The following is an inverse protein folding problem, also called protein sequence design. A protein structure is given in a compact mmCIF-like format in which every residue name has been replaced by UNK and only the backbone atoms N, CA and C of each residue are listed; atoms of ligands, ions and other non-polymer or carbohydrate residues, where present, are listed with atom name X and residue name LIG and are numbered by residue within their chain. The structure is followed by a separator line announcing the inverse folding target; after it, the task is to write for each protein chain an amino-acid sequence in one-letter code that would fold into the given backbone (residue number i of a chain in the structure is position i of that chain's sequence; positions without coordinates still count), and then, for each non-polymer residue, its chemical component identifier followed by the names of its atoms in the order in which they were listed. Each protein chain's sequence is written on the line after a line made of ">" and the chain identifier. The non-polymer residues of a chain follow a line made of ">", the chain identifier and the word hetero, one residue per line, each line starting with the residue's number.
data_IF_334296130509
#
_entry.id   IF_334296130509
#
_cell.length_a   1.000
_cell.length_b   1.000
_cell.length_c   1.000
_cell.angle_alpha   90.00
_cell.angle_beta   90.00
_cell.angle_gamma   90.00
#
_symmetry.space_group_name_H-M   'P 1'
#
loop_
_entity.id
_entity.type
_entity.pdbx_description
1 polymer ?
#
# COMPACT_ATOMS: atom_id res chain seq x y z
N UNK A 1 -8.33 10.06 15.25
CA UNK A 1 -7.13 9.85 15.57
C UNK A 1 -6.05 10.70 14.29
N UNK A 2 -5.43 11.54 14.00
CA UNK A 2 -5.09 11.93 12.71
C UNK A 2 -4.38 11.22 12.24
N UNK A 3 -4.56 10.96 10.75
CA UNK A 3 -3.93 9.73 10.17
C UNK A 3 -2.53 10.38 10.34
N UNK A 4 -1.55 9.60 10.12
CA UNK A 4 0.58 9.13 9.70
C UNK A 4 0.36 8.64 8.50
N UNK A 5 1.48 9.21 7.83
CA UNK A 5 2.24 8.76 7.02
C UNK A 5 2.14 6.59 7.42
N UNK A 6 1.66 6.07 6.32
CA UNK A 6 1.66 4.35 6.28
C UNK A 6 0.88 4.27 7.30
N UNK A 7 -0.47 4.75 7.51
CA UNK A 7 -1.32 4.37 8.41
C UNK A 7 -2.27 3.73 7.52
N UNK A 8 -2.45 1.97 6.96
CA UNK A 8 -3.41 1.74 6.37
C UNK A 8 -4.86 1.49 6.52
N UNK A 9 -5.24 2.45 5.29
CA UNK A 9 -6.71 2.40 5.62
C UNK A 9 -7.91 1.21 5.05
N UNK A 10 -8.70 0.37 5.78
CA UNK A 10 -9.70 -0.12 5.10
C UNK A 10 -10.94 0.41 4.74
N UNK A 11 -11.15 0.14 3.37
CA UNK A 11 -12.84 0.64 3.37
C UNK A 11 -13.74 -0.24 3.30
N UNK A 12 -15.02 -0.19 3.79
CA UNK A 12 -15.65 -1.24 3.58
C UNK A 12 -16.52 -0.95 2.11
N UNK A 13 -16.27 -1.49 1.53
CA UNK A 13 -16.90 -1.64 -0.06
C UNK A 13 -17.06 -2.52 -0.67
N UNK A 14 -17.85 -3.00 -1.26
CA UNK A 14 -18.28 -4.43 -2.09
C UNK A 14 -17.60 -5.76 -1.36
N UNK A 15 -17.58 -6.90 -2.06
CA UNK A 15 -17.44 -8.00 -1.42
C UNK A 15 -16.21 -8.18 -0.81
N UNK A 16 -14.74 -7.45 -1.40
CA UNK A 16 -13.47 -7.73 -1.26
C UNK A 16 -13.14 -6.57 0.09
N UNK A 17 -14.23 -5.30 0.09
CA UNK A 17 -13.15 -4.16 0.75
C UNK A 17 -12.33 -3.68 -0.15
N UNK A 18 -11.84 -2.24 0.45
CA UNK A 18 -11.25 -1.52 -0.42
C UNK A 18 -9.75 -0.92 0.41
N UNK A 19 -8.45 -0.44 -0.25
CA UNK A 19 -7.52 -0.69 1.02
C UNK A 19 -6.99 0.61 0.21
N UNK A 20 -6.23 1.47 1.09
CA UNK A 20 -5.33 2.79 0.80
C UNK A 20 -4.06 2.96 1.97
N UNK A 21 -3.73 3.86 1.93
CA UNK A 21 -1.84 4.10 2.72
C UNK A 21 -2.48 5.46 2.93
N UNK A 22 -2.27 5.68 4.09
CA UNK A 22 -2.05 7.91 4.43
C UNK A 22 -0.71 8.04 3.89
N UNK A 23 -0.24 8.96 2.80
CA UNK A 23 0.63 8.95 2.09
C UNK A 23 1.28 10.35 3.34
N UNK A 24 -0.07 11.28 3.88
CA UNK A 24 0.76 12.40 4.78
C UNK A 24 -0.55 12.33 5.83
N UNK A 25 -1.00 13.17 6.53
CA UNK A 25 -2.00 13.92 7.59
C UNK A 25 -3.40 14.02 6.76
N UNK A 26 -2.91 14.28 5.51
CA UNK A 26 -4.66 14.74 4.51
C UNK A 26 -4.67 14.09 3.10
N UNK A 27 -3.55 13.34 2.93
CA UNK A 27 -4.09 12.15 1.71
C UNK A 27 -3.66 11.03 1.42
N UNK A 28 -4.77 10.49 0.89
CA UNK A 28 -4.50 8.79 0.73
C UNK A 28 -3.73 8.30 -0.41
N UNK A 29 -3.13 7.24 -0.25
CA UNK A 29 -3.23 7.12 -1.64
C UNK A 29 -3.62 5.59 -2.18
N UNK A 30 -3.88 5.13 -2.40
CA UNK A 30 -4.56 4.13 -3.25
C UNK A 30 -5.18 3.45 -4.74
N UNK A 31 -5.42 2.53 -4.83
CA UNK A 31 -5.43 1.87 -6.40
C UNK A 31 -6.66 1.80 -6.48
N UNK A 32 -7.09 2.17 -7.53
CA UNK A 32 -8.59 1.99 -8.34
C UNK A 32 -8.87 1.90 -9.83
N UNK A 33 -9.62 1.36 -10.12
CA UNK A 33 -9.93 1.08 -12.03
C UNK A 33 -9.86 2.50 -12.34
N UNK A 34 -10.48 3.70 -12.23
CA UNK A 34 -10.40 4.47 -12.78
C UNK A 34 -9.55 5.90 -12.53
N UNK A 35 -8.07 5.35 -11.69
CA UNK A 35 -7.49 6.25 -11.18
C UNK A 35 -5.62 5.98 -11.19
N UNK A 36 -5.70 4.20 -11.54
CA UNK A 36 -4.33 3.66 -10.65
C UNK A 36 -4.16 3.60 -9.69
N UNK A 37 -2.89 3.75 -9.29
CA UNK A 37 -2.24 4.14 -8.08
C UNK A 37 -1.67 5.44 -8.04
N UNK A 38 -2.99 6.25 -7.39
CA UNK A 38 -2.60 7.52 -7.23
C UNK A 38 -3.42 7.91 -5.81
N UNK A 39 -2.63 9.48 -5.83
CA UNK A 39 -2.59 10.27 -4.25
C UNK A 39 -4.33 11.21 -4.42
N UNK A 40 -4.90 10.73 -3.10
CA UNK A 40 -6.52 11.69 -3.39
C UNK A 40 -6.77 12.54 -1.86
N UNK A 41 -7.23 13.59 -1.95
CA UNK A 41 -7.35 14.23 -0.53
C UNK A 41 -8.19 13.08 0.66
N UNK A 42 -7.99 13.39 1.35
CA UNK A 42 -8.60 12.40 2.89
C UNK A 42 -10.12 13.23 2.48
N UNK A 43 -10.24 14.79 2.70
CA UNK A 43 -11.30 15.26 2.72
C UNK A 43 -12.29 15.74 1.25
N UNK A 44 -12.77 14.99 1.28
CA UNK A 44 -14.12 15.15 -0.18
C UNK A 44 -15.36 15.77 0.03
N UNK A 45 -15.63 16.57 -0.92
CA UNK A 45 -16.90 17.33 -0.80
C UNK A 45 -17.88 16.56 -1.53
N UNK A 46 -19.06 16.11 -1.09
CA UNK A 46 -20.43 16.04 -1.68
C UNK A 46 -21.29 16.56 -1.48
N UNK A 47 -21.79 16.97 -2.51
CA UNK A 47 -23.31 17.60 -2.34
C UNK A 47 -23.42 18.93 -1.12
N UNK A 48 -22.29 19.59 -0.46
CA UNK A 48 -22.15 20.60 0.21
C UNK A 48 -21.72 19.65 1.54
N UNK A 49 -21.97 18.32 1.50
CA UNK A 49 -21.44 17.45 2.85
C UNK A 49 -19.85 17.22 2.87
N UNK A 50 -19.23 17.61 3.77
CA UNK A 50 -17.78 17.32 4.15
C UNK A 50 -17.65 15.92 4.40
N UNK A 51 -17.63 14.83 3.83
CA UNK A 51 -16.78 13.84 4.15
C UNK A 51 -15.18 13.28 4.28
N UNK A 52 -14.41 12.58 5.28
CA UNK A 52 -13.40 11.89 5.08
C UNK A 52 -13.07 10.44 4.71
N UNK A 53 -12.31 9.52 3.86
CA UNK A 53 -11.84 8.50 3.54
C UNK A 53 -11.82 7.97 4.98
N UNK A 54 -10.69 8.51 5.70
CA UNK A 54 -10.11 7.93 7.18
C UNK A 54 -11.24 7.82 8.11
N UNK A 55 -12.52 8.79 8.00
CA UNK A 55 -13.42 8.43 9.07
C UNK A 55 -14.70 8.45 8.54
N UNK A 56 -14.64 7.78 7.41
CA UNK A 56 -16.21 7.49 6.76
C UNK A 56 -16.70 5.99 7.42
N UNK A 57 -18.25 5.96 7.49
CA UNK A 57 -18.85 4.95 8.26
C UNK A 57 -18.23 3.59 8.18
N UNK A 58 -17.88 2.90 9.39
CA UNK A 58 -16.94 1.65 9.10
C UNK A 58 -15.23 1.52 8.63
N UNK A 59 -14.62 2.73 8.53
CA UNK A 59 -13.28 2.17 7.79
C UNK A 59 -12.46 2.26 8.94
N UNK A 60 -11.62 1.28 9.03
CA UNK A 60 -10.79 1.32 9.72
C UNK A 60 -9.21 1.06 9.60
N UNK A 61 -9.06 1.91 10.33
CA UNK A 61 -7.23 2.34 10.40
C UNK A 61 -6.27 1.42 11.09
N UNK A 62 -4.92 1.13 10.44
CA UNK A 62 -4.16 0.04 10.76
C UNK A 62 -2.88 0.71 11.08
N UNK A 63 -2.71 1.54 12.32
CA UNK A 63 -1.40 2.15 12.44
C UNK A 63 -0.15 1.28 12.72
N UNK A 64 0.74 1.75 11.63
CA UNK A 64 2.29 1.01 12.40
C UNK A 64 2.66 1.50 13.31
N UNK A 65 3.38 0.75 14.32
CA UNK A 65 4.31 0.98 15.56
C UNK A 65 5.74 1.78 15.57
N UNK A 66 5.38 2.70 14.95
CA UNK A 66 6.38 3.52 14.74
C UNK A 66 7.31 3.84 15.76
N UNK A 67 6.68 3.62 16.97
CA UNK A 67 7.31 3.88 18.19
C UNK A 67 8.77 2.96 18.48
N UNK A 68 8.75 1.56 17.68
CA UNK A 68 9.61 0.67 17.57
C UNK A 68 10.40 0.91 16.83
N UNK A 69 10.97 1.90 15.84
CA UNK A 69 11.72 2.03 15.29
C UNK A 69 12.84 3.66 15.51
N UNK A 70 13.87 3.93 15.79
CA UNK A 70 14.90 4.66 15.78
C UNK A 70 14.40 5.74 14.84
N UNK A 71 14.12 5.35 13.28
CA UNK A 71 14.44 5.90 12.14
C UNK A 71 13.30 6.15 11.84
N UNK A 72 12.23 6.28 12.48
CA UNK A 72 10.49 6.88 11.56
C UNK A 72 10.41 7.73 10.97
N UNK A 73 10.98 8.57 10.84
CA UNK A 73 10.87 10.14 10.33
C UNK A 73 11.43 9.50 8.37
N UNK A 74 12.68 9.20 8.17
CA UNK A 74 13.56 8.59 7.78
C UNK A 74 12.79 7.57 6.66
N UNK A 75 12.05 6.60 7.54
CA UNK A 75 11.20 5.42 6.97
C UNK A 75 10.13 5.68 6.18
N UNK A 76 8.89 6.66 6.89
CA UNK A 76 7.82 7.67 6.36
C UNK A 76 8.50 8.33 4.78
N UNK A 77 9.75 8.92 5.05
CA UNK A 77 9.90 8.92 3.91
C UNK A 77 10.22 8.52 2.63
N UNK A 78 10.90 7.66 3.27
CA UNK A 78 10.85 6.28 2.16
C UNK A 78 10.32 5.58 1.55
N UNK A 79 9.07 5.11 2.27
CA UNK A 79 7.69 4.86 2.21
C UNK A 79 7.03 5.65 0.92
N UNK A 80 7.01 6.99 1.53
CA UNK A 80 6.55 7.97 0.61
C UNK A 80 7.16 7.92 -0.94
N UNK A 81 8.31 7.82 -0.82
CA UNK A 81 9.33 7.82 -2.34
C UNK A 81 8.85 6.76 -2.96
N UNK A 82 9.03 5.34 -2.28
CA UNK A 82 8.15 4.13 -3.01
C UNK A 82 7.02 4.38 -3.59
N UNK A 83 6.32 4.76 -3.08
CA UNK A 83 4.74 5.21 -2.98
C UNK A 83 4.82 5.92 -4.72
N UNK A 84 5.34 7.06 -4.23
CA UNK A 84 5.61 7.60 -5.67
C UNK A 84 6.16 6.75 -7.11
N UNK A 85 6.95 5.87 -6.65
CA UNK A 85 7.72 5.06 -7.41
C UNK A 85 6.60 4.03 -8.46
N UNK A 86 5.91 3.55 -7.18
CA UNK A 86 4.84 3.12 -7.67
C UNK A 86 4.05 3.58 -8.47
N UNK A 87 3.48 4.35 -7.75
CA UNK A 87 2.11 5.58 -8.44
C UNK A 87 2.85 5.99 -9.62
N UNK A 88 3.91 6.38 -10.00
CA UNK A 88 4.50 6.85 -11.78
C UNK A 88 3.93 6.11 -12.63
N UNK A 89 4.55 4.53 -12.45
CA UNK A 89 3.95 3.60 -13.66
C UNK A 89 3.19 2.47 -13.39
N UNK A 90 2.62 2.45 -12.07
CA UNK A 90 1.80 0.99 -11.96
C UNK A 90 0.17 1.31 -12.76
N UNK A 91 -0.36 0.56 -13.40
CA UNK A 91 -1.74 0.57 -13.91
C UNK A 91 -2.28 -0.41 -12.79
N UNK A 92 -3.95 -0.29 -13.16
CA UNK A 92 -4.56 -0.92 -12.21
C UNK A 92 -4.95 -2.59 -13.09
N UNK A 93 -4.80 -3.26 -12.21
CA UNK A 93 -5.19 -4.96 -12.54
C UNK A 93 -6.36 -5.30 -12.75
N UNK A 94 -7.52 -5.33 -13.56
CA UNK A 94 -8.82 -5.68 -13.19
C UNK A 94 -8.98 -7.56 -13.12
N UNK A 95 -8.53 -7.44 -14.07
CA UNK A 95 -8.16 -8.82 -14.57
C UNK A 95 -7.06 -9.81 -12.95
N UNK A 96 -6.22 -8.73 -12.88
CA UNK A 96 -5.50 -9.32 -11.34
C UNK A 96 -6.39 -9.37 -9.82
N UNK A 97 -7.37 -8.43 -9.81
CA UNK A 97 -8.08 -8.84 -8.49
C UNK A 97 -9.41 -9.88 -8.50
N UNK A 98 -9.12 -10.06 -10.28
CA UNK A 98 -9.80 -11.60 -9.75
C UNK A 98 -8.93 -12.95 -9.71
N UNK A 99 -7.43 -12.97 -9.62
CA UNK A 99 -6.55 -13.60 -9.60
C UNK A 99 -6.21 -13.54 -7.70
N UNK A 100 -6.53 -12.59 -7.27
CA UNK A 100 -5.84 -12.68 -5.46
C UNK A 100 -6.81 -13.80 -4.87
N UNK A 101 -7.32 -14.14 -5.45
CA UNK A 101 -8.20 -15.12 -4.63
C UNK A 101 -7.78 -16.61 -5.06
N UNK A 102 -6.60 -17.17 -6.04
CA UNK A 102 -6.57 -17.69 -6.78
C UNK A 102 -4.61 -17.71 -6.17
N UNK A 103 -4.35 -18.64 -5.10
CA UNK A 103 -3.06 -18.67 -4.36
C UNK A 103 -3.09 -18.80 -3.45
N UNK A 104 -1.38 -18.50 -2.82
CA UNK A 104 -1.66 -18.34 -1.25
C UNK A 104 -1.06 -16.64 -0.93
N UNK A 105 -1.58 -16.10 0.13
CA UNK A 105 -1.03 -15.28 0.36
C UNK A 105 -0.03 -15.41 1.14
N UNK A 106 0.99 -16.37 1.94
CA UNK A 106 2.30 -16.39 2.40
C UNK A 106 2.73 -16.21 1.83
N UNK A 107 4.05 -15.18 2.30
CA UNK A 107 5.07 -15.03 1.67
C UNK A 107 6.29 -16.08 1.67
N UNK A 108 6.13 -16.81 0.40
CA UNK A 108 6.99 -17.95 0.23
C UNK A 108 8.26 -17.23 -1.09
N UNK A 109 8.87 -18.57 -1.49
CA UNK A 109 9.72 -18.51 -2.61
C UNK A 109 9.32 -17.60 -3.72
N UNK A 110 8.32 -17.90 -4.56
CA UNK A 110 7.61 -17.31 -5.77
C UNK A 110 7.71 -15.22 -5.09
N UNK A 111 7.08 -14.99 -3.65
CA UNK A 111 6.92 -14.02 -2.89
C UNK A 111 7.78 -13.22 -3.01
N UNK A 112 8.77 -13.77 -2.76
CA UNK A 112 10.78 -13.61 -2.40
C UNK A 112 11.12 -13.01 -3.78
N UNK A 113 11.25 -14.07 -4.62
CA UNK A 113 11.36 -13.76 -6.27
C UNK A 113 10.57 -12.74 -6.71
N UNK A 114 9.37 -12.52 -6.62
CA UNK A 114 8.63 -11.50 -7.03
C UNK A 114 9.47 -9.97 -6.12
N UNK A 115 9.20 -9.92 -5.11
CA UNK A 115 9.98 -8.63 -4.12
C UNK A 115 11.40 -8.66 -5.05
N UNK A 116 12.36 -9.38 -4.80
CA UNK A 116 13.66 -9.21 -5.56
C UNK A 116 13.36 -8.64 -6.91
N UNK A 117 12.64 -9.02 -7.51
CA UNK A 117 12.42 -8.76 -8.66
C UNK A 117 12.17 -6.68 -8.94
N UNK A 118 11.27 -6.36 -8.00
CA UNK A 118 10.65 -5.21 -7.65
C UNK A 118 11.56 -4.19 -7.17
N UNK A 119 12.01 -5.04 -6.14
CA UNK A 119 13.10 -4.27 -5.31
C UNK A 119 14.28 -3.99 -6.43
N UNK A 120 15.17 -4.79 -7.46
CA UNK A 120 15.62 -4.79 -8.18
C UNK A 120 15.67 -3.21 -9.05
N UNK A 121 14.25 -3.24 -9.64
CA UNK A 121 13.75 -2.33 -10.78
C UNK A 121 13.69 -0.92 -10.07
N UNK A 122 13.31 -0.73 -8.94
CA UNK A 122 13.37 0.30 -8.25
C UNK A 122 14.77 0.86 -7.16
N UNK A 123 15.57 0.19 -7.07
CA UNK A 123 16.86 0.23 -7.17
C UNK A 123 17.63 0.58 -8.20
N UNK A 124 17.41 0.36 -9.20
CA UNK A 124 17.86 0.97 -10.56
C UNK A 124 17.95 2.19 -11.00
N UNK A 125 16.65 2.67 -10.49
CA UNK A 125 16.23 3.87 -11.14
C UNK A 125 15.42 4.98 -9.98
N UNK A 126 15.91 4.61 -8.64
CA UNK A 126 15.96 5.34 -7.49
C UNK A 126 16.40 6.66 -7.06
N UNK A 127 17.19 6.72 -8.09
CA UNK A 127 18.75 7.77 -8.16
C UNK A 127 17.59 8.81 -9.32
N UNK A 128 16.66 8.32 -9.95
CA UNK A 128 16.58 9.20 -11.06
C UNK A 128 14.72 8.70 -10.97
N UNK A 129 14.10 9.20 -10.34
CA UNK A 129 12.48 9.35 -10.07
C UNK A 129 11.60 9.15 -11.05
N UNK A 130 11.66 9.85 -12.05
CA UNK A 130 11.24 10.45 -12.92
C UNK A 130 10.92 9.44 -14.29
N UNK A 131 12.19 8.07 -14.27
CA UNK A 131 12.31 7.04 -15.42
C UNK A 131 11.20 6.45 -15.16
N UNK A 132 10.65 6.10 -13.50
CA UNK A 132 9.99 5.12 -13.23
C UNK A 132 8.51 5.70 -14.13
N UNK A 133 8.14 6.02 -15.10
CA UNK A 133 7.18 6.27 -15.90
C UNK A 133 7.39 5.74 -17.20
N UNK A 134 8.80 5.98 -17.37
CA UNK A 134 9.07 5.47 -18.59
C UNK A 134 8.49 3.47 -18.78
N UNK A 135 7.76 3.12 -20.17
CA UNK A 135 8.02 1.64 -20.34
C UNK A 135 9.18 0.95 -20.16
N UNK A 136 8.93 0.00 -19.24
CA UNK A 136 9.93 -1.08 -19.08
C UNK A 136 11.19 -0.73 -17.38
N UNK A 137 10.53 0.32 -16.96
CA UNK A 137 11.19 1.35 -15.64
C UNK A 137 10.61 1.04 -14.78
N UNK A 138 9.24 0.52 -14.72
CA UNK A 138 8.10 0.74 -13.62
C UNK A 138 8.82 0.01 -12.72
N UNK A 139 8.38 0.40 -11.10
CA UNK A 139 8.68 -0.72 -10.08
C UNK A 139 7.84 -1.80 -10.60
N UNK A 140 6.49 -1.64 -10.56
CA UNK A 140 5.98 -2.91 -10.96
C UNK A 140 4.78 -2.73 -11.79
N UNK A 141 4.33 -3.04 -13.09
CA UNK A 141 3.86 -2.48 -13.68
C UNK A 141 2.02 -2.58 -13.92
N UNK A 142 1.33 -3.38 -12.97
CA UNK A 142 -0.14 -3.74 -12.74
C UNK A 142 -0.46 -4.09 -11.14
N UNK A 143 -0.90 -3.50 -10.80
CA UNK A 143 -1.55 -3.33 -9.25
C UNK A 143 -3.14 -3.41 -9.11
N UNK A 144 -2.97 -4.10 -7.65
CA UNK A 144 -4.74 -4.27 -7.33
C UNK A 144 -4.12 -3.55 -5.64
N UNK A 145 -5.53 -2.92 -5.02
CA UNK A 145 -5.18 -1.77 -3.81
C UNK A 145 -4.21 -2.18 -2.94
N UNK A 146 -4.44 -4.02 -2.36
CA UNK A 146 -3.65 -4.41 -1.23
C UNK A 146 -1.94 -4.40 -2.01
N UNK A 147 -2.34 -5.05 -3.41
CA UNK A 147 -0.37 -5.19 -3.55
C UNK A 147 0.22 -4.02 -3.59
N UNK A 148 -0.62 -3.11 -4.19
CA UNK A 148 0.88 -1.73 -4.00
C UNK A 148 0.80 -1.46 -2.90
N UNK A 149 -0.11 -0.98 -1.48
CA UNK A 149 0.02 -1.03 -0.32
C UNK A 149 1.23 -2.08 0.51
N UNK A 150 0.88 -3.21 -0.04
CA UNK A 150 1.82 -4.23 0.56
C UNK A 150 3.42 -4.22 -0.24
N UNK A 151 3.36 -3.90 -1.64
CA UNK A 151 4.48 -3.16 -1.98
C UNK A 151 5.72 -2.44 -1.88
N UNK A 152 4.88 -1.65 -1.29
CA UNK A 152 5.57 -0.07 -0.90
C UNK A 152 5.97 -0.19 0.53
N UNK A 153 5.42 -0.81 1.45
CA UNK A 153 6.35 -1.50 2.36
C UNK A 153 7.28 -2.87 2.06
N UNK A 154 7.59 -3.56 1.76
CA UNK A 154 7.78 -4.26 1.73
C UNK A 154 9.11 -3.64 0.85
N UNK A 155 9.24 -2.99 -0.07
CA UNK A 155 10.23 -2.36 -0.44
C UNK A 155 11.19 -0.82 0.48
N UNK A 156 10.04 -0.61 1.14
CA UNK A 156 10.51 0.90 1.88
C UNK A 156 10.95 -0.15 3.50
N UNK A 157 10.89 -1.25 3.63
CA UNK A 157 11.41 -1.96 4.90
C UNK A 157 12.56 -2.77 4.55
N UNK A 158 13.55 -3.56 5.10
CA UNK A 158 14.61 -4.89 4.83
C UNK A 158 13.47 -5.84 5.63
N UNK A 159 13.31 -7.18 4.80
CA UNK A 159 12.81 -8.34 4.79
C UNK A 159 13.21 -8.89 6.99
N UNK A 160 13.81 -8.90 7.08
CA UNK A 160 13.81 -8.75 8.62
C UNK A 160 13.22 -8.02 9.84
N UNK A 161 12.88 -6.60 9.24
CA UNK A 161 12.31 -5.39 9.53
C UNK A 161 10.71 -6.16 10.09
N UNK A 162 10.52 -6.59 11.11
CA UNK A 162 9.11 -6.98 11.69
C UNK A 162 8.43 -5.55 13.07
N UNK A 163 7.10 -5.65 12.62
CA UNK A 163 6.05 -5.88 11.84
C UNK A 163 6.09 -5.07 10.83
N UNK A 164 6.91 -3.78 10.67
CA UNK A 164 6.72 -3.41 9.41
C UNK A 164 6.87 -3.81 7.52
N UNK A 165 8.31 -5.06 7.77
CA UNK A 165 7.86 -5.92 6.47
C UNK A 165 6.64 -6.50 6.26
N UNK A 166 5.70 -6.42 5.31
CA UNK A 166 4.11 -7.10 5.46
C UNK A 166 4.65 -8.78 4.85
N UNK A 167 4.47 -9.47 5.70
CA UNK A 167 5.07 -10.55 5.24
C UNK A 167 3.84 -11.88 4.62
N UNK A 168 3.29 -11.07 3.48
CA UNK A 168 2.20 -11.54 2.53
C UNK A 168 2.53 -11.20 1.43
N UNK A 169 2.25 -12.49 -0.05
CA UNK A 169 2.14 -12.20 -1.46
C UNK A 169 1.50 -11.30 -1.37
N UNK A 170 1.80 -10.13 -2.17
CA UNK A 170 1.19 -9.10 -2.39
C UNK A 170 0.41 -9.37 -3.57
N UNK A 171 0.49 -10.26 -4.22
CA UNK A 171 0.16 -10.70 -5.63
C UNK A 171 -1.17 -11.51 -5.91
N UNK A 172 -1.58 -11.74 -4.09
CA UNK A 172 -2.64 -12.99 -3.81
C UNK A 172 -3.38 -12.74 -1.87
N UNK A 173 -2.98 -11.66 -1.87
CA UNK A 173 -3.52 -10.88 -0.73
C UNK A 173 -4.66 -10.19 -0.73
N UNK A 174 -5.92 -10.10 -0.39
CA UNK A 174 -6.61 -9.34 -0.56
C UNK A 174 -7.13 -8.40 0.49
N UNK A 175 -7.84 -7.36 0.08
CA UNK A 175 -7.87 -6.54 1.42
C UNK A 175 -8.14 -6.95 2.82
N UNK A 176 -8.70 -7.96 2.89
CA UNK A 176 -9.22 -8.61 4.44
C UNK A 176 -8.54 -9.17 4.70
N UNK A 177 -7.48 -9.88 3.41
CA UNK A 177 -6.39 -11.03 4.05
C UNK A 177 -5.10 -10.20 4.78
N UNK A 178 -4.85 -9.00 4.49
CA UNK A 178 -3.73 -7.71 4.48
C UNK A 178 -4.65 -7.26 5.98
N UNK A 179 -6.07 -6.77 5.98
CA UNK A 179 -6.25 -6.23 7.45
C UNK A 179 -6.16 -7.98 8.54
N UNK A 180 -6.12 -8.78 8.17
CA UNK A 180 -6.19 -10.09 9.05
C UNK A 180 -4.77 -10.22 9.34
N UNK A 181 -3.93 -10.06 8.59
CA UNK A 181 -2.62 -10.07 8.70
C UNK A 181 -1.90 -9.06 9.81
N UNK A 182 -2.29 -7.35 9.50
CA UNK A 182 -2.01 -6.75 10.45
C UNK A 182 -2.44 -6.08 11.85
N UNK A 183 -4.18 -6.84 12.23
CA UNK A 183 -3.89 -6.92 13.10
C UNK A 183 -3.50 -8.07 14.25
N UNK A 184 -3.33 -9.19 13.05
CA UNK A 184 -2.06 -10.43 14.53
C UNK A 184 -1.27 -10.06 14.19
N UNK A 185 -0.23 -9.08 13.50
CA UNK A 185 1.38 -8.89 13.60
C UNK A 185 1.78 -7.10 14.20
N UNK A 186 0.45 -6.87 15.15
CA UNK A 186 1.02 -5.58 16.66
C UNK A 186 0.98 -4.22 15.44
N UNK A 187 0.43 -4.21 15.30
CA UNK A 187 -0.71 -2.97 14.60
C UNK A 187 -1.74 -2.82 15.28
N UNK A 188 -1.41 -1.60 15.34
CA UNK A 188 -2.94 -0.87 16.65
C UNK A 188 -3.96 -0.43 15.50
N UNK A 189 -5.09 -1.04 15.58
CA UNK A 189 -6.13 -0.91 15.33
C UNK A 189 -7.48 0.01 15.84
N UNK A 190 -7.43 1.34 14.98
CA UNK A 190 -8.59 2.23 15.43
C UNK A 190 -9.57 2.15 14.30
N UNK A 191 -10.91 2.90 14.96
CA UNK A 191 -12.36 3.18 14.33
C UNK A 191 -12.44 4.29 14.04
#
# INVERSE_FOLDING_TARGET
>A
MAMQTGDIIFMPGGPAGHIGMAYDERTVIHAQNSKNFHKEADMQMDGGNITYISSSRGVLMFCPPWDRIGNADARKAELQRVADAVAAGATYGIYRAIRLAIGSSAFGPDAYARWMKYRARYEANKATPANFRNPGHEVIKTVTCSEAVIVCYQLAFPLGEAPFFIRLDGAHALPKTLTTWLGANGWASVR
#
